data_IF_220219076590
#
_entry.id   IF_220219076590
#
_cell.length_a   1.000
_cell.length_b   1.000
_cell.length_c   1.000
_cell.angle_alpha   90.00
_cell.angle_beta   90.00
_cell.angle_gamma   90.00
#
_symmetry.space_group_name_H-M   'P 1'
#
loop_
_entity.id
_entity.type
_entity.pdbx_description
1 polymer ?
#
# COMPACT_ATOMS: atom_id res chain seq x y z
N UNK A 1 31.88 3.98 10.39
CA UNK A 1 30.98 3.77 9.82
C UNK A 1 30.78 2.45 8.75
N UNK A 2 30.81 1.22 9.74
CA UNK A 2 30.59 0.07 8.60
C UNK A 2 29.91 -0.11 7.37
N UNK A 3 30.17 0.26 6.47
CA UNK A 3 30.09 0.18 4.79
C UNK A 3 30.18 -1.45 4.53
N UNK A 4 28.97 -2.08 4.87
CA UNK A 4 29.08 -3.85 4.72
C UNK A 4 29.22 -3.93 2.79
N UNK A 5 30.20 -4.36 2.62
CA UNK A 5 30.10 -5.11 1.28
C UNK A 5 30.39 -6.28 0.84
N UNK A 6 29.16 -6.64 1.66
CA UNK A 6 28.94 -7.87 1.27
C UNK A 6 27.22 -8.12 1.03
N UNK A 7 26.63 -6.81 0.90
CA UNK A 7 25.17 -7.20 -0.45
C UNK A 7 25.54 -7.12 -1.41
N UNK A 8 25.01 -8.56 -2.09
CA UNK A 8 24.69 -9.00 -3.34
C UNK A 8 24.36 -7.71 -4.06
N UNK A 9 24.81 -7.54 -5.77
CA UNK A 9 24.15 -6.91 -6.40
C UNK A 9 22.38 -6.92 -6.74
N UNK A 10 21.80 -7.88 -6.14
CA UNK A 10 20.13 -7.83 -6.20
C UNK A 10 19.85 -7.28 -5.01
N UNK A 11 20.16 -7.56 -3.41
CA UNK A 11 20.08 -7.32 -2.22
C UNK A 11 20.40 -5.46 -2.09
N UNK A 12 21.33 -5.01 -3.34
CA UNK A 12 21.07 -3.31 -3.36
C UNK A 12 20.31 -2.88 -4.30
N UNK A 13 19.84 -3.78 -5.26
CA UNK A 13 18.92 -3.08 -5.80
C UNK A 13 17.89 -3.48 -5.69
N UNK A 14 17.39 -3.93 -4.65
CA UNK A 14 16.21 -4.32 -3.96
C UNK A 14 16.05 -2.79 -2.71
N UNK A 15 16.94 -2.98 -2.11
CA UNK A 15 17.25 -1.66 -1.07
C UNK A 15 16.84 -0.36 -1.63
N UNK A 16 17.51 0.18 -2.90
CA UNK A 16 17.65 1.03 -3.55
C UNK A 16 15.77 1.43 -4.09
N UNK A 17 15.15 0.26 -4.69
CA UNK A 17 13.79 0.01 -5.02
C UNK A 17 12.72 0.55 -3.71
N UNK A 18 12.98 -0.30 -2.60
CA UNK A 18 12.31 -0.35 -1.56
C UNK A 18 12.54 1.69 -1.05
N UNK A 19 14.05 2.41 -1.37
CA UNK A 19 14.00 3.23 -0.71
C UNK A 19 13.51 4.54 -1.78
N UNK A 20 13.58 4.22 -2.92
CA UNK A 20 12.72 5.15 -4.01
C UNK A 20 11.28 5.67 -3.31
N UNK A 21 10.29 3.84 -2.86
CA UNK A 21 9.12 4.08 -2.68
C UNK A 21 9.20 4.51 -0.97
N UNK A 22 9.82 4.65 -0.22
CA UNK A 22 10.14 5.66 0.79
C UNK A 22 10.53 7.10 0.55
N UNK A 23 10.98 7.41 0.18
CA UNK A 23 11.55 9.08 -0.45
C UNK A 23 10.15 9.32 -1.28
N UNK A 24 9.62 8.53 -1.69
CA UNK A 24 8.19 9.39 -2.88
C UNK A 24 8.45 9.30 -4.39
N UNK A 25 9.87 8.59 -4.68
CA UNK A 25 10.36 8.80 -6.22
C UNK A 25 9.38 7.99 -7.43
N UNK A 26 8.34 8.49 -7.81
CA UNK A 26 7.53 7.53 -8.51
C UNK A 26 8.30 7.54 -9.90
N UNK A 27 8.70 8.56 -10.26
CA UNK A 27 9.85 7.62 -11.96
C UNK A 27 10.94 6.66 -11.53
N UNK A 28 11.51 6.83 -10.35
CA UNK A 28 12.66 5.94 -10.32
C UNK A 28 11.31 4.59 -9.80
N UNK A 29 10.54 4.53 -9.22
CA UNK A 29 10.17 3.38 -9.04
C UNK A 29 9.38 2.67 -10.20
N UNK A 30 9.07 3.55 -10.86
CA UNK A 30 8.29 2.88 -12.31
C UNK A 30 9.68 2.75 -13.28
N UNK A 31 11.26 3.15 -13.34
CA UNK A 31 12.10 2.46 -13.98
C UNK A 31 12.66 1.16 -13.20
N UNK A 32 12.90 1.15 -11.92
CA UNK A 32 12.60 -0.57 -11.46
C UNK A 32 11.87 -1.25 -11.59
N UNK A 33 10.22 -0.79 -11.45
CA UNK A 33 9.21 -1.95 -12.16
C UNK A 33 9.55 -2.40 -13.81
N UNK A 34 9.88 -1.53 -15.10
CA UNK A 34 10.37 -1.47 -15.91
C UNK A 34 11.40 -2.26 -16.49
N UNK A 35 12.36 -2.20 -15.19
CA UNK A 35 13.15 -3.12 -15.60
C UNK A 35 13.06 -4.49 -15.47
N UNK A 36 12.16 -5.30 -14.94
CA UNK A 36 11.31 -6.21 -14.74
C UNK A 36 12.35 -7.04 -13.76
N UNK A 37 13.12 -6.81 -12.75
CA UNK A 37 14.25 -7.34 -11.89
C UNK A 37 13.73 -7.62 -10.25
N UNK A 38 12.53 -6.56 -10.71
CA UNK A 38 11.78 -6.26 -9.31
C UNK A 38 10.77 -7.83 -8.74
N UNK A 39 11.47 -8.25 -7.39
CA UNK A 39 10.96 -9.56 -7.02
C UNK A 39 9.04 -9.27 -6.57
N UNK A 40 8.76 -10.25 -5.83
CA UNK A 40 7.59 -10.04 -5.17
C UNK A 40 7.92 -9.38 -3.93
N UNK A 41 8.93 -9.98 -3.09
CA UNK A 41 9.29 -9.30 -1.80
C UNK A 41 9.38 -8.13 -1.84
N UNK A 42 10.28 -7.92 -3.05
CA UNK A 42 10.41 -6.35 -3.20
C UNK A 42 9.74 -5.26 -3.07
N UNK A 43 8.49 -5.71 -4.44
CA UNK A 43 6.98 -5.08 -4.29
C UNK A 43 6.55 -5.40 -3.08
N UNK A 44 6.50 -5.73 -2.45
CA UNK A 44 5.97 -5.74 -0.98
C UNK A 44 6.78 -5.01 0.11
N UNK A 45 7.89 -5.09 0.35
CA UNK A 45 8.79 -4.18 1.24
C UNK A 45 8.37 -2.93 0.79
N UNK A 46 8.72 -2.48 -0.81
CA UNK A 46 8.19 -1.03 -1.31
C UNK A 46 6.78 -0.56 -0.90
N UNK A 47 5.64 -1.55 -1.32
CA UNK A 47 4.21 -1.25 -0.68
C UNK A 47 4.13 -1.11 0.57
N UNK A 48 4.55 -1.74 1.29
CA UNK A 48 5.15 -1.41 2.38
C UNK A 48 5.67 0.35 2.78
N UNK A 49 6.57 0.36 2.61
CA UNK A 49 7.39 1.79 2.77
C UNK A 49 6.80 3.25 2.09
N UNK A 50 5.78 2.88 0.77
CA UNK A 50 5.14 3.65 0.64
C UNK A 50 4.06 4.32 1.11
N UNK A 51 3.28 3.25 1.17
CA UNK A 51 1.75 3.31 2.32
C UNK A 51 2.40 4.11 4.32
N UNK A 52 3.33 3.26 4.51
CA UNK A 52 4.27 4.10 5.67
C UNK A 52 4.24 5.46 5.68
N UNK A 53 4.66 6.32 4.06
CA UNK A 53 4.65 7.49 3.82
C UNK A 53 3.61 7.86 3.30
N UNK A 54 2.64 8.00 3.04
CA UNK A 54 1.68 7.86 2.42
C UNK A 54 1.44 8.61 0.70
N UNK A 55 2.90 8.07 0.22
CA UNK A 55 2.72 8.14 -1.57
C UNK A 55 1.72 7.44 -2.27
N UNK A 56 1.03 8.18 -2.41
CA UNK A 56 -0.31 7.52 -3.17
C UNK A 56 0.03 6.78 -4.45
N UNK A 57 0.17 7.55 -5.03
CA UNK A 57 0.82 7.68 -6.59
C UNK A 57 1.91 6.44 -6.65
N UNK A 58 2.99 6.06 -5.65
CA UNK A 58 3.80 5.11 -5.53
C UNK A 58 3.07 3.65 -5.37
N UNK A 59 2.02 4.00 -4.58
CA UNK A 59 1.38 2.70 -3.57
C UNK A 59 0.70 2.28 -5.27
N UNK A 60 -0.48 3.05 -6.00
CA UNK A 60 -1.25 2.72 -7.00
C UNK A 60 -0.25 2.18 -8.78
N UNK A 61 0.20 2.68 -8.37
CA UNK A 61 1.58 2.24 -9.79
C UNK A 61 2.33 0.36 -9.09
N UNK A 62 2.27 0.13 -7.76
CA UNK A 62 2.67 -0.95 -7.28
C UNK A 62 1.44 -1.89 -7.25
N UNK A 63 0.46 -1.71 -6.65
CA UNK A 63 -0.99 -2.16 -7.04
C UNK A 63 -1.08 -2.41 -8.54
N UNK A 64 -1.48 -1.81 -9.55
CA UNK A 64 -1.27 -2.22 -11.10
C UNK A 64 -0.12 -3.17 -11.40
N UNK A 65 0.84 -3.05 -11.18
CA UNK A 65 1.78 -4.18 -11.35
C UNK A 65 1.84 -5.63 -10.57
N UNK A 66 1.01 -5.62 -9.73
CA UNK A 66 0.30 -6.74 -9.14
C UNK A 66 0.75 -7.15 -7.75
N UNK A 67 1.88 -6.10 -6.90
CA UNK A 67 1.79 -6.13 -5.49
C UNK A 67 0.29 -6.48 -4.31
N UNK A 68 0.85 -7.63 -3.70
CA UNK A 68 -0.07 -7.86 -3.09
C UNK A 68 -0.75 -6.77 -1.89
N UNK A 69 -1.55 -6.93 -1.68
CA UNK A 69 -2.39 -5.81 -0.49
C UNK A 69 -1.58 -6.14 0.72
N UNK A 70 -0.93 -5.79 1.01
CA UNK A 70 0.12 -6.24 2.17
C UNK A 70 -0.77 -6.24 3.62
N UNK A 71 -0.67 -7.17 4.26
CA UNK A 71 -1.26 -7.20 6.30
C UNK A 71 -1.18 -5.79 6.58
N UNK A 72 -0.09 -4.94 6.53
CA UNK A 72 0.18 -3.40 7.01
C UNK A 72 -1.09 -2.95 6.04
N UNK A 73 -0.74 -2.53 4.78
CA UNK A 73 -1.96 -2.16 4.05
C UNK A 73 -3.38 -1.92 4.20
N UNK A 74 -3.70 -3.03 4.62
CA UNK A 74 -4.83 -3.89 5.41
C UNK A 74 -4.97 -3.54 6.65
N UNK A 75 -4.02 -3.53 7.45
CA UNK A 75 -4.02 -2.46 9.40
C UNK A 75 -4.21 -1.00 9.19
N UNK A 76 -3.55 -0.74 8.18
CA UNK A 76 -3.61 0.50 7.74
C UNK A 76 -5.21 1.44 7.78
N UNK A 77 -5.72 0.92 6.43
CA UNK A 77 -7.10 0.36 6.36
C UNK A 77 -8.02 0.46 7.20
N UNK A 78 -7.19 -0.22 8.49
CA UNK A 78 -7.84 -0.82 9.69
C UNK A 78 -7.87 0.32 10.96
N UNK A 79 -7.25 1.29 10.60
CA UNK A 79 -7.35 2.15 11.81
C UNK A 79 -6.09 2.49 12.45
N UNK A 80 -4.98 1.54 12.75
CA UNK A 80 -3.92 2.15 13.00
C UNK A 80 -3.53 3.07 12.56
N UNK A 81 -3.83 3.88 11.44
CA UNK A 81 -2.54 4.79 10.89
C UNK A 81 -3.93 6.50 11.29
N UNK A 82 -2.87 7.15 11.95
CA UNK A 82 -3.17 8.66 11.91
C UNK A 82 -3.20 9.61 11.17
N UNK A 83 -3.12 8.88 9.91
CA UNK A 83 -2.89 9.63 8.54
C UNK A 83 -3.86 9.13 7.71
N UNK A 84 -4.35 9.92 6.61
CA UNK A 84 -5.36 9.32 5.37
C UNK A 84 -4.70 8.57 4.41
N UNK A 85 -3.68 7.38 5.15
CA UNK A 85 -3.37 5.98 4.54
C UNK A 85 -4.97 5.10 4.11
N UNK A 86 -5.93 5.21 4.72
CA UNK A 86 -6.80 4.28 4.25
C UNK A 86 -8.00 4.78 2.88
N UNK A 87 -7.88 6.34 2.79
CA UNK A 87 -7.98 7.19 1.90
C UNK A 87 -6.76 7.00 0.54
N UNK A 88 -6.26 7.17 0.62
CA UNK A 88 -4.93 6.81 -0.05
C UNK A 88 -4.86 5.51 -0.73
N UNK A 89 -5.05 4.65 -0.01
CA UNK A 89 -4.81 3.30 -0.81
C UNK A 89 -6.55 2.59 -1.34
N UNK A 90 -7.22 3.36 -0.90
CA UNK A 90 -8.50 3.67 -1.97
C UNK A 90 -8.80 4.27 -3.34
N UNK A 91 -8.05 5.53 -2.59
CA UNK A 91 -7.85 6.38 -3.95
C UNK A 91 -6.85 6.12 -5.25
N UNK A 92 -6.01 5.18 -4.36
CA UNK A 92 -4.94 4.04 -5.37
C UNK A 92 -5.35 2.58 -6.26
N UNK A 93 -6.45 2.33 -5.86
CA UNK A 93 -7.28 1.54 -6.25
C UNK A 93 -7.17 0.18 -5.88
N UNK A 94 -6.40 0.31 -4.39
CA UNK A 94 -6.99 -0.69 -3.41
C UNK A 94 -8.65 -1.13 -3.40
N UNK A 95 -8.50 -2.58 -4.06
CA UNK A 95 -10.29 -2.90 -3.49
C UNK A 95 -10.99 -3.22 -2.81
N UNK A 96 -11.47 -2.57 -2.75
CA UNK A 96 -12.73 -1.91 -1.39
C UNK A 96 -13.34 -2.98 -0.89
N UNK A 97 -13.09 -4.19 -1.56
CA UNK A 97 -14.10 -5.49 -0.84
C UNK A 97 -12.61 -6.57 -0.60
N UNK A 98 -11.39 -6.17 -0.81
CA UNK A 98 -10.39 -7.02 -0.16
C UNK A 98 -10.44 -7.06 1.08
N UNK A 99 -10.62 -8.64 1.35
CA UNK A 99 -10.03 -9.14 2.08
C UNK A 99 -9.15 -9.34 3.19
N UNK A 100 -8.74 -9.09 4.22
CA UNK A 100 -7.69 -9.17 5.10
C UNK A 100 -7.45 -10.81 5.09
N UNK A 101 -5.85 -10.86 4.47
CA UNK A 101 -5.44 -12.56 4.85
C UNK A 101 -4.96 -12.39 6.13
N UNK A 102 -4.52 -11.25 6.72
CA UNK A 102 -3.98 -11.28 8.01
C UNK A 102 -4.49 -11.86 8.71
N UNK A 103 -3.56 -12.31 9.88
CA UNK A 103 -4.37 -13.44 10.79
C UNK A 103 -4.90 -12.94 12.63
N UNK A 104 -4.95 -11.34 11.73
CA UNK A 104 -5.55 -10.27 13.10
C UNK A 104 -6.95 -9.70 12.43
N UNK A 105 -7.21 -9.65 11.21
CA UNK A 105 -8.69 -9.06 10.88
C UNK A 105 -9.20 -9.80 9.86
N UNK A 106 -9.16 -11.34 9.68
CA UNK A 106 -8.82 -12.54 8.83
C UNK A 106 -10.65 -12.14 8.04
N UNK A 107 -10.54 -12.03 7.02
CA UNK A 107 -12.14 -12.29 6.45
C UNK A 107 -12.74 -11.06 6.49
N UNK A 108 -12.52 -9.74 7.00
CA UNK A 108 -13.27 -8.21 6.96
C UNK A 108 -12.86 -7.56 5.97
N UNK A 109 -13.95 -7.44 5.50
CA UNK A 109 -13.70 -5.83 4.32
C UNK A 109 -13.24 -4.78 4.91
N UNK A 110 -12.70 -3.80 3.86
CA UNK A 110 -12.27 -2.31 4.65
C UNK A 110 -13.75 -1.47 5.20
N UNK A 111 -14.98 -1.84 4.31
CA UNK A 111 -16.47 -0.93 4.61
C UNK A 111 -16.67 -1.87 6.15
N UNK A 112 -16.27 -2.98 6.53
CA UNK A 112 -16.60 -3.26 8.24
C UNK A 112 -15.71 -2.54 9.02
N UNK A 113 -14.79 -2.38 8.96
CA UNK A 113 -13.89 -1.99 9.42
C UNK A 113 -13.75 -0.37 9.51
N UNK A 114 -14.22 0.55 8.43
CA UNK A 114 -14.68 1.42 8.20
C UNK A 114 -15.11 1.89 9.62
N UNK A 115 -16.49 1.19 9.91
CA UNK A 115 -17.41 1.18 11.12
C UNK A 115 -16.69 1.86 12.71
N UNK A 116 -15.41 0.60 12.44
CA UNK A 116 -14.76 0.62 13.52
C UNK A 116 -13.29 1.52 13.72
N UNK A 117 -13.34 2.69 13.20
CA UNK A 117 -12.61 3.41 12.45
C UNK A 117 -12.91 4.66 14.38
N UNK A 118 -11.65 5.07 14.77
CA UNK A 118 -11.69 6.19 16.01
C UNK A 118 -12.03 7.35 15.21
N UNK A 119 -10.94 7.32 13.77
CA UNK A 119 -11.57 8.76 13.48
C UNK A 119 -12.75 9.08 12.43
N UNK A 120 -13.39 9.78 12.78
CA UNK A 120 -14.51 10.59 12.16
C UNK A 120 -14.29 10.83 10.86
N UNK A 121 -13.37 11.38 10.49
CA UNK A 121 -13.15 12.04 9.34
C UNK A 121 -12.40 11.04 8.25
N UNK A 122 -11.79 10.16 8.57
CA UNK A 122 -11.35 8.88 8.07
C UNK A 122 -12.70 8.45 7.55
N UNK A 123 -13.68 8.15 8.57
CA UNK A 123 -14.40 7.11 8.64
C UNK A 123 -15.48 7.66 7.60
N UNK A 124 -15.90 8.60 7.73
CA UNK A 124 -16.29 9.50 6.20
C UNK A 124 -15.99 9.42 5.25
N UNK A 125 -14.78 9.97 4.78
CA UNK A 125 -13.98 9.48 3.97
C UNK A 125 -14.00 7.75 3.23
N UNK A 126 -13.75 7.49 3.75
CA UNK A 126 -13.72 5.55 3.58
C UNK A 126 -15.01 5.40 3.25
N UNK A 127 -16.24 5.69 3.57
CA UNK A 127 -17.39 5.70 3.98
C UNK A 127 -17.97 6.20 2.45
N UNK A 128 -17.53 7.25 2.04
CA UNK A 128 -18.21 7.96 1.05
C UNK A 128 -17.36 7.20 -0.48
N UNK A 129 -16.07 7.09 -0.27
CA UNK A 129 -15.47 6.32 -1.14
C UNK A 129 -15.95 5.12 -1.49
N UNK A 130 -16.30 4.17 -0.48
CA UNK A 130 -17.21 3.03 -0.34
C UNK A 130 -18.54 3.05 -0.99
N UNK A 131 -19.27 3.71 -0.78
CA UNK A 131 -20.48 3.73 -1.03
C UNK A 131 -20.45 4.48 -3.03
N UNK A 132 -19.34 5.29 -3.04
CA UNK A 132 -19.46 5.76 -4.51
C UNK A 132 -18.98 5.01 -5.72
N UNK A 133 -18.46 3.74 -4.92
CA UNK A 133 -17.75 2.34 -6.05
C UNK A 133 -18.56 1.85 -6.04
N UNK A 134 -20.06 1.16 -5.14
CA UNK A 134 -21.20 1.01 -5.30
C UNK A 134 -21.92 1.11 -6.02
N UNK A 135 -22.04 2.42 -6.45
CA UNK A 135 -22.77 2.92 -7.80
C UNK A 135 -22.53 2.83 -8.71
N UNK A 136 -21.20 2.46 -9.28
CA UNK A 136 -21.02 2.09 -10.62
C UNK A 136 -21.32 1.45 -11.71
N UNK A 137 -21.90 0.04 -10.38
CA UNK A 137 -22.67 -1.22 -11.19
C UNK A 137 -24.38 -1.43 -11.88
N UNK A 138 -24.77 0.51 -11.76
CA UNK A 138 -26.27 0.09 -12.32
C UNK A 138 -26.52 0.65 -13.51
#
# INVERSE_FOLDING_TARGET
MGVDHSLSPEAYFSKAFVHACHTGEPSRVQEFLASGRVTAEDLDQGHGAATRQAHAEIVATLFDTGASVSDWAISALHGRSKQDLPVILLDAGADPTARSAGKRYYGEPPSAVAKHQQNPEIKEKLLYLLRSEKLQDE
#
